data_IF_751020355806
#
_entry.id   IF_751020355806
#
_cell.length_a   1.000
_cell.length_b   1.000
_cell.length_c   1.000
_cell.angle_alpha   90.00
_cell.angle_beta   90.00
_cell.angle_gamma   90.00
#
_symmetry.space_group_name_H-M   'P 1'
#
loop_
_entity.id
_entity.type
_entity.pdbx_description
1 polymer ?
#
# COMPACT_ATOMS: atom_id res chain seq x y z
N UNK A 1 6.73 2.60 10.67
CA UNK A 1 6.88 2.95 12.23
C UNK A 1 5.92 4.11 12.00
N UNK A 2 4.81 5.07 13.14
CA UNK A 2 4.16 5.65 13.03
C UNK A 2 5.04 6.37 12.37
N UNK A 3 3.71 6.99 11.15
CA UNK A 3 3.77 8.41 10.78
C UNK A 3 3.01 9.35 10.83
N UNK A 4 3.64 10.86 10.75
CA UNK A 4 2.85 12.06 11.49
C UNK A 4 1.94 12.90 10.51
N UNK A 5 2.35 12.62 8.86
CA UNK A 5 1.54 13.14 7.91
C UNK A 5 0.44 12.10 7.89
N UNK A 6 -0.70 13.31 6.99
CA UNK A 6 -1.86 12.69 6.80
C UNK A 6 -2.06 12.96 5.20
N UNK A 7 -3.13 12.27 4.78
CA UNK A 7 -3.49 12.21 3.59
C UNK A 7 -4.28 13.98 3.50
N UNK A 8 -4.30 14.23 1.81
CA UNK A 8 -4.50 15.54 1.98
C UNK A 8 -6.06 15.20 2.01
N UNK A 9 -7.33 16.85 2.58
CA UNK A 9 -8.69 16.35 2.71
C UNK A 9 -9.96 17.39 1.89
N UNK A 10 -10.30 16.51 0.94
CA UNK A 10 -11.01 16.78 -0.04
C UNK A 10 -12.38 17.87 0.13
N UNK A 11 -12.20 19.13 -1.09
CA UNK A 11 -13.38 19.28 -0.89
C UNK A 11 -13.58 20.33 0.30
N UNK A 12 -15.10 21.32 0.43
CA UNK A 12 -15.41 21.91 1.66
C UNK A 12 -15.98 20.59 2.53
N UNK A 13 -15.26 20.47 3.78
CA UNK A 13 -15.70 19.34 4.61
C UNK A 13 -16.77 19.76 5.33
N UNK A 14 -17.86 19.58 6.06
CA UNK A 14 -18.61 19.94 6.53
C UNK A 14 -18.01 19.69 8.07
N UNK A 15 -18.82 20.69 8.94
CA UNK A 15 -18.63 20.05 10.25
C UNK A 15 -18.42 18.77 10.57
N UNK A 16 -17.43 17.99 12.01
CA UNK A 16 -16.62 19.23 12.15
C UNK A 16 -15.36 19.52 11.31
N UNK A 17 -14.51 20.16 11.42
CA UNK A 17 -13.40 20.31 10.61
C UNK A 17 -12.52 19.59 10.82
N UNK A 18 -11.88 19.14 9.71
CA UNK A 18 -10.76 17.87 9.37
C UNK A 18 -9.78 17.86 10.38
N UNK A 19 -9.15 19.20 11.22
CA UNK A 19 -8.36 19.36 12.11
C UNK A 19 -8.75 20.11 13.35
N UNK A 20 -9.77 20.28 13.59
CA UNK A 20 -10.46 20.63 14.98
C UNK A 20 -10.27 19.65 16.11
N UNK A 21 -9.89 18.11 15.82
CA UNK A 21 -10.16 17.11 17.11
C UNK A 21 -11.45 17.46 17.73
N UNK A 22 -12.54 17.71 17.68
CA UNK A 22 -13.51 17.70 18.17
C UNK A 22 -13.95 16.02 18.79
N UNK A 23 -14.43 16.41 19.93
CA UNK A 23 -14.82 14.90 21.04
C UNK A 23 -16.10 14.72 21.05
N UNK A 24 -16.81 14.09 20.80
CA UNK A 24 -18.66 13.92 21.14
C UNK A 24 -18.78 13.54 22.15
N UNK A 25 -20.08 13.23 23.00
CA UNK A 25 -20.53 12.70 24.07
C UNK A 25 -20.25 11.33 24.11
N UNK A 26 -19.71 10.93 22.93
CA UNK A 26 -19.13 9.14 23.13
C UNK A 26 -17.97 9.09 23.36
N UNK A 27 -17.11 10.39 22.98
CA UNK A 27 -15.67 10.18 23.36
C UNK A 27 -14.87 9.91 22.28
N UNK A 28 -15.41 9.77 21.21
CA UNK A 28 -14.69 10.03 19.78
C UNK A 28 -14.04 10.96 19.29
N UNK A 29 -13.02 11.03 18.88
CA UNK A 29 -12.31 12.11 18.63
C UNK A 29 -12.23 12.19 17.07
N UNK A 30 -12.83 13.42 16.22
CA UNK A 30 -12.94 13.77 14.80
C UNK A 30 -11.67 14.75 14.41
N UNK A 31 -10.61 14.05 13.66
CA UNK A 31 -9.84 14.86 12.95
C UNK A 31 -9.23 13.75 12.22
N UNK A 32 -8.22 14.52 11.22
CA UNK A 32 -7.40 14.05 10.01
C UNK A 32 -6.57 13.65 10.66
N UNK A 33 -5.83 12.14 10.55
CA UNK A 33 -5.06 11.50 11.19
C UNK A 33 -4.95 11.01 12.61
N UNK A 34 -6.64 10.81 13.10
CA UNK A 34 -6.85 10.29 14.67
C UNK A 34 -6.42 9.00 14.25
N UNK A 35 -7.17 8.50 13.33
CA UNK A 35 -7.16 7.01 12.98
C UNK A 35 -6.24 6.41 11.97
N UNK A 36 -5.81 7.32 11.53
CA UNK A 36 -4.51 6.85 10.31
C UNK A 36 -3.43 8.09 10.46
N UNK A 37 -2.13 8.38 11.57
CA UNK A 37 -2.23 6.79 12.53
C UNK A 37 -1.60 7.63 13.92
N UNK A 38 -2.07 8.94 14.29
CA UNK A 38 -1.50 9.62 15.31
C UNK A 38 -1.96 8.60 16.58
N UNK A 39 -3.56 8.15 16.65
CA UNK A 39 -3.80 7.64 18.05
C UNK A 39 -2.38 6.18 18.00
N UNK A 40 -2.21 5.11 17.33
CA UNK A 40 -0.95 4.79 17.57
C UNK A 40 0.14 5.27 18.10
N UNK A 41 0.62 6.52 17.67
CA UNK A 41 1.69 7.06 18.03
C UNK A 41 1.69 7.94 19.46
N UNK A 42 0.35 7.91 19.91
CA UNK A 42 0.01 8.21 20.94
C UNK A 42 0.26 7.15 21.88
N UNK A 43 -0.76 6.02 21.85
CA UNK A 43 -0.57 5.09 22.31
C UNK A 43 0.98 4.72 22.37
N UNK A 44 2.02 4.82 21.70
CA UNK A 44 3.51 4.42 21.89
C UNK A 44 4.22 4.96 23.20
N UNK A 45 3.64 6.77 23.25
CA UNK A 45 4.07 7.76 24.20
C UNK A 45 3.57 7.18 25.22
N UNK A 46 2.04 7.01 25.50
CA UNK A 46 1.87 6.37 26.65
C UNK A 46 2.79 5.23 26.98
N UNK A 47 3.15 4.19 26.16
CA UNK A 47 2.91 2.75 26.56
C UNK A 47 4.72 3.35 27.44
N UNK A 48 5.68 4.12 26.69
CA UNK A 48 7.00 4.69 27.29
C UNK A 48 7.02 5.23 28.50
N UNK A 49 5.93 6.16 28.61
CA UNK A 49 5.75 6.91 29.81
C UNK A 49 5.28 5.87 31.25
N UNK A 50 4.68 4.94 30.71
CA UNK A 50 4.55 3.86 31.62
C UNK A 50 5.40 3.13 31.81
N UNK A 51 6.42 2.53 30.67
CA UNK A 51 7.80 1.65 31.74
C UNK A 51 8.79 3.26 32.13
N UNK A 52 9.16 3.74 32.14
CA UNK A 52 9.69 4.73 32.75
C UNK A 52 9.42 5.64 33.91
N UNK A 53 7.95 4.95 33.93
CA UNK A 53 7.45 5.15 35.69
C UNK A 53 7.53 4.11 35.99
N UNK A 54 7.81 2.91 35.70
CA UNK A 54 7.52 1.69 36.59
C UNK A 54 9.11 1.21 36.92
N UNK A 55 10.51 2.26 36.19
CA UNK A 55 11.65 1.60 36.34
C UNK A 55 12.47 0.66 35.52
N UNK A 56 10.98 1.08 34.61
CA UNK A 56 11.56 -0.68 33.48
C UNK A 56 13.11 -0.82 32.96
N UNK A 57 13.94 -1.78 33.35
CA UNK A 57 15.15 -1.84 32.57
C UNK A 57 15.30 -3.05 31.39
N UNK A 58 15.67 -3.23 30.01
CA UNK A 58 15.19 -3.91 29.11
C UNK A 58 16.78 -4.36 28.49
N UNK A 59 16.73 -5.70 28.33
CA UNK A 59 18.03 -6.14 27.33
C UNK A 59 18.78 -5.34 26.20
N UNK A 60 17.77 -4.85 25.55
CA UNK A 60 17.77 -3.84 24.47
C UNK A 60 17.33 -2.84 24.07
N UNK A 61 17.79 -1.79 23.20
CA UNK A 61 17.38 -0.36 23.07
C UNK A 61 15.72 -0.48 22.43
N UNK A 62 15.21 0.14 23.36
CA UNK A 62 13.69 0.31 22.43
C UNK A 62 13.98 1.27 21.61
N UNK A 63 13.62 1.58 20.34
CA UNK A 63 13.24 2.91 19.12
C UNK A 63 12.06 3.16 18.83
N UNK A 64 12.03 4.47 18.83
CA UNK A 64 10.58 5.03 18.68
C UNK A 64 10.84 6.04 17.28
N UNK A 65 10.27 5.94 16.32
CA UNK A 65 10.85 6.51 15.37
C UNK A 65 9.43 7.63 14.93
N UNK A 66 9.24 8.59 14.94
CA UNK A 66 7.89 9.63 13.97
C UNK A 66 8.24 10.09 12.48
N UNK A 67 8.27 9.37 12.03
CA UNK A 67 8.46 9.61 10.30
C UNK A 67 7.59 10.36 9.66
N UNK A 68 7.94 11.23 8.56
CA UNK A 68 6.78 11.78 8.23
C UNK A 68 6.96 10.97 6.40
N UNK A 69 5.56 11.70 5.48
CA UNK A 69 6.51 11.30 4.11
C UNK A 69 5.77 9.89 3.70
N UNK A 70 5.21 9.47 5.02
CA UNK A 70 4.67 7.49 4.46
C UNK A 70 3.50 7.52 3.21
N UNK A 71 2.68 8.73 3.36
CA UNK A 71 1.53 8.70 2.62
C UNK A 71 1.75 9.10 1.10
N UNK A 72 3.03 9.61 1.25
CA UNK A 72 3.48 9.85 -0.41
C UNK A 72 4.64 8.79 -0.59
N UNK A 73 4.60 7.57 -0.18
CA UNK A 73 5.77 6.46 -0.06
C UNK A 73 6.68 6.52 -0.03
N UNK A 74 7.20 7.28 1.31
CA UNK A 74 8.32 7.17 2.01
C UNK A 74 9.45 7.70 1.44
N UNK A 75 9.27 8.86 -0.16
CA UNK A 75 10.49 9.24 -0.70
C UNK A 75 11.19 9.74 -0.16
N UNK A 76 11.16 10.90 0.86
CA UNK A 76 11.63 11.89 1.48
C UNK A 76 12.35 11.11 2.88
N UNK A 77 11.37 10.99 3.60
CA UNK A 77 11.20 9.61 4.91
C UNK A 77 12.00 9.24 4.59
N UNK A 78 11.52 7.39 5.27
CA UNK A 78 12.12 6.30 6.04
C UNK A 78 12.66 5.92 4.84
N UNK A 79 12.63 5.64 3.31
CA UNK A 79 12.91 5.38 2.58
C UNK A 79 14.60 5.90 1.95
N UNK A 80 15.01 6.49 2.12
CA UNK A 80 16.46 7.19 1.99
C UNK A 80 17.49 6.78 3.66
N UNK A 81 16.65 7.05 4.70
CA UNK A 81 16.63 6.79 6.16
C UNK A 81 17.78 5.18 6.34
N UNK A 82 17.03 4.19 5.34
CA UNK A 82 17.05 3.08 5.96
C UNK A 82 18.66 2.40 5.14
N UNK A 83 19.17 3.51 4.21
CA UNK A 83 20.53 3.08 3.49
C UNK A 83 21.55 4.13 4.41
N UNK A 84 21.43 4.91 5.48
CA UNK A 84 22.62 5.66 6.03
C UNK A 84 23.11 5.02 7.58
N UNK A 85 23.86 5.23 7.54
CA UNK A 85 25.42 4.54 9.16
C UNK A 85 24.43 4.97 10.27
N UNK A 86 23.33 5.71 10.21
CA UNK A 86 22.44 6.22 11.25
C UNK A 86 21.66 5.09 11.42
N UNK A 87 20.80 4.82 10.37
CA UNK A 87 20.11 3.82 11.17
C UNK A 87 20.63 2.44 11.25
N UNK A 88 21.48 2.18 10.06
CA UNK A 88 22.65 0.94 10.68
C UNK A 88 23.09 0.31 11.88
N UNK A 89 23.43 1.65 12.80
CA UNK A 89 23.43 1.43 13.77
C UNK A 89 22.88 1.59 14.90
N UNK A 90 21.14 1.94 14.59
CA UNK A 90 20.21 1.26 15.77
C UNK A 90 20.64 -0.15 15.92
N UNK A 91 20.78 -1.07 15.27
CA UNK A 91 20.82 -2.53 15.25
C UNK A 91 19.54 -2.71 15.68
N UNK A 92 18.80 -2.71 14.41
CA UNK A 92 17.14 -3.02 14.87
C UNK A 92 16.95 -4.97 14.62
N UNK A 93 16.77 -5.68 15.20
CA UNK A 93 16.29 -6.71 15.16
C UNK A 93 14.71 -6.89 15.46
N UNK A 94 13.69 -6.25 15.62
CA UNK A 94 12.38 -6.39 15.31
C UNK A 94 11.88 -5.23 15.38
N UNK A 95 10.81 -4.92 14.78
CA UNK A 95 9.94 -3.62 14.03
C UNK A 95 8.32 -3.99 14.60
N UNK A 96 8.03 -3.02 15.17
CA UNK A 96 6.25 -3.07 14.58
C UNK A 96 6.15 -1.81 13.84
N UNK A 97 5.60 -2.09 12.79
CA UNK A 97 4.99 -1.15 11.70
C UNK A 97 3.67 -0.17 12.11
N UNK A 98 3.43 0.46 11.44
CA UNK A 98 2.20 1.60 11.89
C UNK A 98 0.85 0.71 12.15
N UNK A 99 0.43 -0.68 11.98
CA UNK A 99 -0.80 -1.50 12.23
C UNK A 99 -1.78 -0.33 11.75
N UNK A 100 -2.95 -1.01 11.91
CA UNK A 100 -4.56 -0.92 11.71
C UNK A 100 -4.99 -0.50 13.06
N UNK A 101 -5.79 0.94 13.16
CA UNK A 101 -6.76 0.91 14.11
C UNK A 101 -8.17 0.22 14.35
N UNK A 102 -8.60 -0.61 15.11
CA UNK A 102 -9.29 -1.75 15.51
C UNK A 102 -10.50 -1.01 16.02
N UNK A 103 -11.42 -1.23 15.40
CA UNK A 103 -13.40 -0.78 15.81
C UNK A 103 -13.65 -1.86 17.36
N UNK A 104 -13.30 -2.97 17.53
CA UNK A 104 -13.19 -3.86 18.25
C UNK A 104 -11.82 -4.52 19.41
N UNK A 105 -11.99 -4.75 20.46
CA UNK A 105 -10.97 -5.27 20.87
C UNK A 105 -9.79 -6.07 20.76
N UNK A 106 -10.04 -6.66 19.24
CA UNK A 106 -9.06 -7.51 18.41
C UNK A 106 -8.33 -6.66 17.95
N UNK A 107 -6.91 -6.90 18.04
CA UNK A 107 -5.68 -6.48 17.50
C UNK A 107 -5.07 -7.07 16.34
N UNK A 108 -5.54 -6.32 15.08
CA UNK A 108 -5.11 -7.36 13.57
C UNK A 108 -3.41 -7.16 13.89
N UNK A 109 -3.16 -8.53 13.03
CA UNK A 109 -1.88 -8.46 13.51
C UNK A 109 -1.12 -8.55 11.94
N UNK A 110 -0.76 -7.24 11.25
CA UNK A 110 -0.48 -8.37 9.88
C UNK A 110 1.23 -8.52 9.39
N UNK A 111 1.08 -9.64 9.07
CA UNK A 111 2.61 -10.57 9.31
C UNK A 111 3.50 -9.74 7.81
N UNK A 112 2.63 -9.83 6.90
CA UNK A 112 3.40 -9.32 5.32
C UNK A 112 2.25 -8.26 4.62
N UNK A 113 3.22 -8.06 3.68
CA UNK A 113 2.34 -6.41 2.82
C UNK A 113 2.41 -7.01 0.93
N UNK A 114 1.73 -7.03 0.45
CA UNK A 114 1.67 -6.97 -1.06
C UNK A 114 2.49 -5.80 -1.79
N UNK A 115 3.08 -6.19 -2.09
CA UNK A 115 4.16 -5.30 -3.40
C UNK A 115 3.15 -4.71 -4.10
N UNK A 116 3.24 -3.17 -4.16
CA UNK A 116 2.83 -2.01 -4.66
C UNK A 116 3.57 -2.13 -6.35
N UNK A 117 3.01 -2.37 -7.31
CA UNK A 117 3.00 -2.04 -8.84
C UNK A 117 2.36 -1.02 -9.19
N UNK A 118 2.64 0.51 -9.77
CA UNK A 118 2.19 1.38 -10.71
C UNK A 118 2.45 1.70 -11.77
N UNK A 119 1.95 0.62 -12.65
CA UNK A 119 2.68 0.72 -14.38
C UNK A 119 1.12 1.54 -15.41
N UNK A 120 2.19 2.18 -15.75
CA UNK A 120 1.74 3.53 -16.93
C UNK A 120 2.29 2.40 -18.09
N UNK A 121 1.18 2.52 -18.70
CA UNK A 121 1.56 1.97 -20.51
C UNK A 121 1.46 3.45 -21.15
N UNK A 122 2.57 3.58 -21.71
CA UNK A 122 2.51 4.96 -23.08
C UNK A 122 2.24 3.96 -24.27
N UNK A 123 1.23 3.84 -24.78
CA UNK A 123 0.67 3.47 -26.32
C UNK A 123 0.57 4.32 -27.30
N UNK A 124 1.98 3.95 -28.06
CA UNK A 124 2.20 4.83 -29.57
C UNK A 124 1.75 3.78 -30.32
N UNK A 125 1.07 4.67 -31.41
CA UNK A 125 0.42 4.11 -32.67
C UNK A 125 -0.19 5.26 -34.01
N UNK A 126 -0.46 4.55 -34.98
CA UNK A 126 -0.30 5.27 -35.86
C UNK A 126 -2.02 6.34 -36.11
N UNK A 127 -1.27 7.65 -36.01
CA UNK A 127 -1.79 8.98 -35.89
C UNK A 127 -2.39 9.17 -37.50
N UNK A 128 -3.89 10.17 -37.29
CA UNK A 128 -4.30 10.30 -38.38
C UNK A 128 -5.93 11.24 -38.45
N UNK A 129 -6.12 11.12 -39.62
CA UNK A 129 -7.96 11.60 -39.44
C UNK A 129 -9.09 10.07 -39.26
N UNK A 130 -9.66 10.79 -38.54
CA UNK A 130 -10.53 9.74 -37.93
C UNK A 130 -11.64 8.95 -39.06
N UNK A 131 -11.72 8.95 -40.18
CA UNK A 131 -12.45 8.97 -41.16
C UNK A 131 -11.21 7.58 -41.51
N UNK A 132 -10.28 7.34 -41.44
CA UNK A 132 -9.68 6.42 -42.28
C UNK A 132 -9.82 4.79 -40.90
N UNK A 133 -9.58 4.43 -41.83
CA UNK A 133 -9.39 3.05 -41.02
C UNK A 133 -7.98 2.46 -40.86
N UNK A 134 -6.68 3.29 -40.20
CA UNK A 134 -5.59 3.38 -40.04
C UNK A 134 -5.42 1.87 -39.51
N UNK A 135 -4.00 0.80 -39.83
CA UNK A 135 -3.74 -0.25 -38.99
C UNK A 135 -3.25 0.37 -37.36
N UNK A 136 -2.67 -0.49 -36.64
CA UNK A 136 -1.42 -0.14 -35.41
C UNK A 136 -1.48 0.98 -34.84
N UNK A 137 -3.07 1.59 -34.62
CA UNK A 137 -3.01 2.32 -33.81
C UNK A 137 -2.48 2.76 -32.25
N UNK A 138 -2.94 3.42 -31.36
CA UNK A 138 -2.80 3.27 -29.91
C UNK A 138 -3.93 3.05 -29.09
N UNK A 139 -4.85 3.25 -30.16
CA UNK A 139 -6.50 2.76 -29.16
C UNK A 139 -6.27 1.30 -29.44
N UNK A 140 -6.12 0.35 -30.48
CA UNK A 140 -6.65 -1.05 -30.95
C UNK A 140 -5.44 -1.85 -29.48
N UNK A 141 -4.22 -0.95 -29.81
CA UNK A 141 -3.22 -1.74 -28.61
C UNK A 141 -3.55 -1.70 -27.32
N UNK A 142 -4.49 0.24 -26.90
CA UNK A 142 -4.89 -0.16 -25.99
C UNK A 142 -5.93 -0.90 -25.56
N UNK A 143 -6.67 -1.07 -26.06
CA UNK A 143 -8.43 -2.25 -25.76
C UNK A 143 -7.29 -3.32 -25.84
N UNK A 144 -6.46 -4.32 -26.28
CA UNK A 144 -5.95 -5.69 -26.42
C UNK A 144 -5.15 -5.41 -24.87
N UNK A 145 -3.95 -4.35 -24.20
CA UNK A 145 -3.88 -4.35 -22.74
C UNK A 145 -4.56 -4.11 -21.44
N UNK A 146 -5.77 -3.21 -21.85
CA UNK A 146 -7.05 -2.93 -20.80
C UNK A 146 -7.78 -4.46 -20.66
N UNK A 147 -7.64 -5.34 -21.91
CA UNK A 147 -8.56 -6.69 -21.78
C UNK A 147 -7.69 -7.67 -21.00
N UNK A 148 -6.78 -7.82 -21.24
CA UNK A 148 -5.36 -8.52 -20.47
C UNK A 148 -5.43 -8.15 -18.97
N UNK A 149 -5.37 -6.75 -18.70
CA UNK A 149 -5.59 -6.55 -16.79
C UNK A 149 -6.70 -6.72 -16.41
N UNK A 150 -7.57 -6.44 -17.24
CA UNK A 150 -9.15 -6.61 -16.96
C UNK A 150 -9.81 -8.07 -16.63
N UNK A 151 -9.01 -8.88 -17.34
CA UNK A 151 -9.25 -10.35 -17.80
C UNK A 151 -8.44 -10.97 -16.41
N UNK A 152 -7.21 -10.67 -16.15
CA UNK A 152 -6.73 -10.96 -14.74
C UNK A 152 -7.06 -10.24 -13.50
N UNK A 153 -7.64 -9.05 -13.25
CA UNK A 153 -8.92 -8.59 -12.36
C UNK A 153 -9.83 -9.61 -12.03
N UNK A 154 -10.87 -9.69 -13.17
CA UNK A 154 -11.70 -10.83 -12.63
C UNK A 154 -11.51 -11.91 -12.75
N UNK A 155 -10.36 -12.96 -12.43
CA UNK A 155 -9.79 -14.11 -12.41
C UNK A 155 -9.61 -13.98 -11.33
N UNK A 156 -9.11 -12.89 -10.30
CA UNK A 156 -8.81 -12.50 -9.14
C UNK A 156 -9.87 -12.36 -8.20
N UNK A 157 -10.68 -11.42 -9.05
CA UNK A 157 -12.21 -11.55 -7.98
C UNK A 157 -13.08 -12.92 -7.75
N UNK A 158 -12.85 -13.55 -9.04
CA UNK A 158 -13.11 -14.93 -8.73
C UNK A 158 -13.24 -16.09 -7.85
N UNK A 159 -11.62 -15.92 -7.74
CA UNK A 159 -10.61 -16.45 -6.66
C UNK A 159 -11.18 -16.10 -5.37
N UNK A 160 -11.24 -14.74 -5.15
CA UNK A 160 -11.85 -14.44 -3.64
C UNK A 160 -13.63 -14.66 -3.69
N UNK A 161 -14.11 -14.36 -4.23
CA UNK A 161 -14.96 -14.90 -4.19
C UNK A 161 -15.79 -16.14 -3.80
N UNK A 162 -14.53 -17.02 -5.14
CA UNK A 162 -15.41 -18.59 -4.88
C UNK A 162 -14.65 -19.52 -3.73
N UNK A 163 -13.87 -18.16 -2.96
CA UNK A 163 -13.10 -19.14 -1.64
C UNK A 163 -13.00 -17.88 -0.48
N UNK A 164 -14.27 -18.39 0.54
CA UNK A 164 -14.15 -17.57 1.83
C UNK A 164 -13.12 -17.55 2.81
N UNK A 165 -12.27 -18.35 2.38
CA UNK A 165 -10.87 -18.66 3.21
C UNK A 165 -10.20 -17.57 3.11
N UNK A 166 -10.12 -17.03 1.75
CA UNK A 166 -9.10 -15.77 1.05
C UNK A 166 -9.28 -14.69 1.95
N UNK A 167 -8.81 -13.89 1.91
CA UNK A 167 -9.00 -12.47 2.00
C UNK A 167 -8.63 -12.02 1.07
N UNK A 168 -8.74 -10.22 1.42
CA UNK A 168 -8.23 -9.61 -0.10
C UNK A 168 -6.85 -9.50 -0.38
N UNK A 169 -6.36 -9.34 1.13
CA UNK A 169 -4.72 -9.99 1.04
C UNK A 169 -3.85 -11.05 0.20
N UNK A 170 -4.68 -12.30 0.01
CA UNK A 170 -4.25 -13.37 -0.38
C UNK A 170 -4.28 -13.02 -1.76
N UNK A 171 -5.15 -12.19 -2.67
CA UNK A 171 -5.01 -12.23 -4.14
C UNK A 171 -4.48 -10.65 -4.50
N UNK A 172 -3.97 -10.51 -5.68
CA UNK A 172 -3.61 -9.22 -7.04
C UNK A 172 -4.96 -8.78 -7.05
N UNK A 173 -4.86 -7.32 -6.57
CA UNK A 173 -5.44 -6.62 -6.80
C UNK A 173 -5.16 -5.43 -8.23
N UNK A 174 -6.16 -5.55 -9.12
CA UNK A 174 -5.89 -4.76 -10.38
C UNK A 174 -6.91 -3.97 -10.46
N UNK A 175 -6.64 -2.46 -10.67
CA UNK A 175 -7.35 -1.85 -11.05
C UNK A 175 -6.84 -0.18 -11.85
N UNK A 176 -7.71 -0.01 -12.76
CA UNK A 176 -7.47 1.13 -14.24
C UNK A 176 -7.73 1.87 -12.78
N UNK A 177 -6.59 3.13 -12.79
CA UNK A 177 -6.72 4.55 -11.91
C UNK A 177 -6.52 5.75 -12.61
N UNK A 178 -5.91 5.53 -14.23
CA UNK A 178 -5.84 6.42 -14.76
C UNK A 178 -6.07 6.01 -16.39
N UNK A 179 -6.45 6.92 -17.34
CA UNK A 179 -6.52 6.96 -18.84
C UNK A 179 -6.55 8.57 -18.88
N UNK A 180 -5.82 8.29 -20.54
CA UNK A 180 -5.82 9.66 -20.84
C UNK A 180 -5.10 9.55 -22.38
N UNK A 181 -5.02 11.26 -22.85
CA UNK A 181 -4.82 11.03 -24.69
C UNK A 181 -5.48 11.26 -25.71
N UNK A 182 -5.10 12.17 -26.79
CA UNK A 182 -5.98 12.46 -27.64
C UNK A 182 -5.77 13.82 -27.43
N UNK A 183 -6.15 14.49 -28.53
CA UNK A 183 -6.08 16.09 -28.86
C UNK A 183 -7.53 16.54 -29.56
N UNK A 184 -8.13 15.81 -30.16
CA UNK A 184 -9.50 16.41 -30.92
C UNK A 184 -10.52 15.11 -31.38
N UNK A 185 -11.67 15.42 -31.27
CA UNK A 185 -12.75 13.96 -31.72
C UNK A 185 -12.59 13.21 -32.81
N UNK A 186 -12.04 13.92 -33.64
CA UNK A 186 -12.14 13.70 -35.22
C UNK A 186 -10.29 13.25 -35.45
N UNK A 187 -9.21 13.26 -34.62
CA UNK A 187 -8.13 12.69 -34.75
C UNK A 187 -7.91 11.85 -34.25
N UNK A 188 -7.66 10.54 -34.68
CA UNK A 188 -6.74 9.35 -34.23
C UNK A 188 -5.28 9.37 -33.69
N UNK A 189 -5.49 9.47 -32.03
CA UNK A 189 -4.38 9.82 -31.53
C UNK A 189 -2.68 9.30 -31.14
N UNK A 190 -1.98 9.71 -31.83
CA UNK A 190 0.01 9.18 -31.49
C UNK A 190 -0.12 8.23 -30.28
N UNK A 191 -0.68 8.84 -29.20
CA UNK A 191 -0.29 8.43 -28.06
C UNK A 191 -1.48 8.58 -27.36
N UNK A 192 -1.85 7.14 -26.56
CA UNK A 192 -2.55 6.90 -25.03
C UNK A 192 -1.73 6.86 -24.17
N UNK A 193 -2.70 6.93 -22.76
CA UNK A 193 -1.93 6.22 -21.62
C UNK A 193 -2.77 5.80 -20.59
N UNK A 194 -2.62 5.02 -19.91
CA UNK A 194 -3.31 3.89 -19.14
C UNK A 194 -2.44 3.93 -18.02
N UNK A 195 -2.82 3.43 -16.77
CA UNK A 195 -2.13 3.38 -15.36
C UNK A 195 -3.36 2.06 -14.79
N UNK A 196 -2.39 1.04 -14.62
CA UNK A 196 -3.18 0.14 -13.20
C UNK A 196 -2.28 0.76 -12.05
N UNK A 197 -2.90 0.33 -11.01
CA UNK A 197 -2.57 0.26 -9.75
C UNK A 197 -2.50 -1.53 -9.03
N UNK A 198 -1.52 -1.83 -9.49
CA UNK A 198 -1.22 -3.47 -9.56
C UNK A 198 -0.67 -3.93 -7.58
N UNK A 199 -1.97 -4.99 -6.77
CA UNK A 199 -1.03 -4.73 -5.41
C UNK A 199 -0.97 -6.80 -5.47
N UNK A 200 0.43 -7.00 -6.10
CA UNK A 200 0.52 -8.18 -6.02
C UNK A 200 0.51 -9.17 -4.99
N UNK A 201 0.14 -10.16 -5.02
CA UNK A 201 0.31 -11.38 -3.64
C UNK A 201 1.22 -11.34 -3.25
N UNK A 202 1.45 -12.15 -2.10
CA UNK A 202 2.74 -12.42 -1.30
C UNK A 202 3.24 -13.75 -2.00
N UNK A 203 2.58 -14.31 -3.37
CA UNK A 203 2.86 -15.53 -3.38
C UNK A 203 3.14 -15.73 -4.94
N UNK A 204 3.25 -13.97 -5.33
CA UNK A 204 3.36 -14.33 -7.13
C UNK A 204 4.91 -13.86 -7.34
N UNK A 205 4.96 -14.77 -8.35
CA UNK A 205 6.14 -14.61 -8.86
C UNK A 205 6.18 -12.83 -9.75
N UNK A 206 7.14 -12.12 -9.24
CA UNK A 206 7.56 -10.40 -9.75
C UNK A 206 8.05 -10.46 -10.99
N UNK A 207 8.79 -12.06 -11.28
CA UNK A 207 9.33 -11.96 -12.37
C UNK A 207 8.69 -12.47 -13.51
N UNK A 208 8.19 -13.11 -13.18
CA UNK A 208 7.33 -13.83 -14.12
C UNK A 208 6.01 -13.05 -14.44
N UNK A 209 5.68 -12.37 -13.53
CA UNK A 209 4.43 -11.43 -13.84
C UNK A 209 4.81 -10.16 -14.65
N UNK A 210 6.11 -9.87 -14.51
CA UNK A 210 6.48 -8.36 -15.32
C UNK A 210 7.07 -9.14 -17.01
N UNK A 211 7.63 -10.56 -17.03
CA UNK A 211 7.72 -11.04 -18.35
C UNK A 211 6.34 -11.27 -19.31
N UNK A 212 5.46 -11.41 -18.41
CA UNK A 212 3.91 -11.53 -19.00
C UNK A 212 3.44 -10.10 -19.51
N UNK A 213 3.61 -8.92 -18.73
CA UNK A 213 3.03 -7.78 -19.09
C UNK A 213 4.13 -7.23 -20.25
N UNK A 214 5.41 -7.54 -20.11
CA UNK A 214 6.47 -7.42 -21.55
C UNK A 214 5.85 -7.86 -23.04
N UNK A 215 5.44 -9.18 -22.70
CA UNK A 215 4.55 -10.22 -23.44
C UNK A 215 3.99 -9.16 -24.14
N UNK A 216 2.78 -9.36 -23.08
CA UNK A 216 1.35 -8.78 -23.53
C UNK A 216 1.83 -7.20 -24.82
N UNK A 217 2.85 -6.48 -24.41
CA UNK A 217 3.15 -5.20 -25.37
C UNK A 217 3.69 -5.61 -26.31
N UNK A 218 4.54 -7.00 -26.81
CA UNK A 218 5.17 -7.36 -27.59
C UNK A 218 4.32 -8.22 -28.32
N UNK A 219 2.90 -8.54 -27.96
CA UNK A 219 2.39 -9.26 -28.82
C UNK A 219 1.09 -8.45 -29.38
N UNK A 220 0.83 -6.88 -29.36
CA UNK A 220 0.03 -6.02 -29.69
C UNK A 220 0.91 -5.68 -30.80
N UNK A 221 2.38 -5.54 -31.01
CA UNK A 221 3.20 -5.06 -31.63
C UNK A 221 4.44 -3.98 -31.34
N UNK A 222 4.17 -3.94 -30.01
CA UNK A 222 5.25 -3.03 -29.00
C UNK A 222 4.86 -1.95 -29.12
N UNK A 223 5.84 -0.81 -29.16
CA UNK A 223 5.59 0.95 -29.33
C UNK A 223 4.81 1.21 -27.91
N UNK A 224 4.96 0.11 -26.46
CA UNK A 224 4.45 0.36 -25.36
C UNK A 224 5.26 0.60 -24.74
N UNK A 225 5.83 2.01 -23.90
CA UNK A 225 6.57 2.28 -23.12
C UNK A 225 6.13 1.80 -21.65
N UNK A 226 6.75 1.25 -21.03
CA UNK A 226 6.56 0.83 -19.34
C UNK A 226 6.86 1.64 -18.69
N UNK A 227 5.98 3.01 -17.78
CA UNK A 227 6.69 3.66 -16.57
C UNK A 227 6.44 3.05 -15.33
N UNK A 228 6.83 2.89 -14.21
CA UNK A 228 6.70 2.85 -13.04
C UNK A 228 6.73 3.97 -12.07
N UNK A 229 5.88 4.13 -11.99
CA UNK A 229 6.05 5.28 -10.75
C UNK A 229 5.51 4.61 -9.32
N UNK A 230 5.39 3.56 -9.32
CA UNK A 230 6.43 2.71 -8.21
C UNK A 230 6.44 1.43 -8.12
N UNK A 231 6.95 0.57 -7.76
CA UNK A 231 7.28 -0.73 -8.28
C UNK A 231 8.54 -1.91 -7.08
N UNK A 232 7.58 -2.04 -6.18
CA UNK A 232 8.05 -2.26 -4.73
C UNK A 232 8.89 -4.03 -4.77
N UNK A 233 9.85 -4.07 -4.41
CA UNK A 233 10.56 -5.75 -4.48
C UNK A 233 9.28 -7.07 -3.46
N UNK A 234 9.59 -7.84 -3.82
CA UNK A 234 8.69 -8.91 -2.90
C UNK A 234 9.60 -8.69 -1.84
N UNK A 235 8.42 -8.41 -0.34
CA UNK A 235 8.98 -8.93 0.97
C UNK A 235 8.52 -10.22 1.75
N UNK A 236 9.66 -10.55 2.29
CA UNK A 236 9.07 -11.85 2.50
C UNK A 236 7.83 -11.66 3.58
N UNK A 237 6.90 -12.76 3.96
CA UNK A 237 6.39 -12.66 5.17
C UNK A 237 7.14 -13.26 6.53
N UNK A 238 6.77 -12.06 7.56
CA UNK A 238 7.13 -12.35 8.96
C UNK A 238 6.80 -13.76 9.42
N UNK A 239 7.57 -14.71 9.76
CA UNK A 239 7.29 -15.83 9.89
C UNK A 239 6.50 -16.04 11.79
N UNK A 240 5.63 -16.65 11.57
CA UNK A 240 4.24 -16.37 12.89
C UNK A 240 4.27 -17.79 13.68
N UNK A 241 5.44 -18.58 13.23
CA UNK A 241 5.17 -19.81 14.29
C UNK A 241 7.06 -19.92 15.33
N UNK A 242 7.35 -21.04 15.84
CA UNK A 242 8.11 -21.08 16.22
C UNK A 242 9.52 -20.99 15.88
N UNK A 243 10.16 -21.15 15.15
CA UNK A 243 11.58 -20.16 14.04
C UNK A 243 11.61 -19.22 14.64
N UNK A 244 10.57 -17.94 14.88
CA UNK A 244 10.88 -16.91 14.88
C UNK A 244 10.43 -16.15 16.19
N UNK A 245 11.73 -16.61 17.70
CA UNK A 245 11.83 -16.43 19.08
C UNK A 245 11.31 -14.66 19.39
N UNK A 246 11.16 -13.96 18.04
CA UNK A 246 10.48 -12.45 18.54
C UNK A 246 8.85 -12.65 18.26
N UNK A 247 8.59 -13.21 17.82
CA UNK A 247 6.86 -14.19 17.11
C UNK A 247 6.43 -14.18 18.40
N UNK A 248 7.47 -15.38 19.40
CA UNK A 248 7.12 -16.37 20.08
C UNK A 248 7.02 -15.00 21.45
N UNK A 249 7.90 -14.46 21.79
CA UNK A 249 7.63 -12.88 23.04
C UNK A 249 6.32 -12.12 22.33
N UNK A 250 6.14 -11.58 21.06
CA UNK A 250 5.07 -10.60 20.66
C UNK A 250 3.83 -11.86 21.09
N UNK A 251 3.44 -12.57 20.46
CA UNK A 251 2.74 -13.39 20.98
C UNK A 251 2.08 -13.71 22.46
N UNK A 252 3.32 -14.33 23.03
CA UNK A 252 3.09 -14.53 24.83
C UNK A 252 2.42 -12.80 25.51
N UNK A 253 3.23 -11.86 24.89
CA UNK A 253 2.91 -10.41 25.88
C UNK A 253 1.53 -10.33 25.13
N UNK A 254 0.66 -10.30 24.16
CA UNK A 254 -0.32 -9.91 23.43
C UNK A 254 -1.59 -11.24 24.16
N UNK A 255 -1.60 -12.62 24.37
CA UNK A 255 -2.69 -13.35 24.45
C UNK A 255 -2.32 -12.76 26.07
N UNK A 256 -1.70 -12.41 26.58
CA UNK A 256 -2.01 -11.60 27.86
C UNK A 256 -3.29 -10.53 28.08
N UNK A 257 -3.49 -10.25 27.24
CA UNK A 257 -4.35 -8.81 26.90
C UNK A 257 -5.76 -9.16 27.15
N UNK A 258 -6.54 -10.46 27.18
CA UNK A 258 -7.17 -10.67 27.70
C UNK A 258 -7.40 -9.88 29.28
N UNK A 259 -8.69 -8.22 28.75
CA UNK A 259 -9.14 -8.15 29.37
C UNK A 259 -9.35 -8.42 31.38
N UNK A 260 -8.15 -7.85 31.65
CA UNK A 260 -8.94 -8.11 33.42
C UNK A 260 -9.38 -6.53 33.83
N UNK A 261 -10.39 -7.16 33.74
CA UNK A 261 -11.57 -6.00 34.18
C UNK A 261 -11.27 -5.20 36.03
N UNK A 262 -10.60 -3.85 36.17
CA UNK A 262 -10.31 -3.10 37.33
C UNK A 262 -9.17 -3.23 37.57
N UNK A 263 -8.41 -2.27 37.15
CA UNK A 263 -7.27 -1.77 38.03
C UNK A 263 -7.16 -0.34 38.17
#
# INVERSE_FOLDING_TARGET
PPHRDVVQVLGENGPPPPFGAEIDDEGRIFARGTQDMKCVGMQYLGAIRALKRSGAKFKRTIHISFIADEEMGGRYGMRPFVHTAAFKNLNIGFSLDEGLASPTEVLPVFYAERSVWRIYFQISGTAGHGSLLLKNTAGEKLNYIVNKMMSMRAQELRKLENNPELTIGDVTTINLTRAGGGVQSNVVPPLLMVCFDVRLAIDVDQIEFEKKVHQWCNDVGGGIELEYEQKRPRVNPTPTDKSNPFWLAFESATNEFTFIPGA
#
